data_IF_607825714366
#
_entry.id   IF_607825714366
#
_cell.length_a   1.000
_cell.length_b   1.000
_cell.length_c   1.000
_cell.angle_alpha   90.00
_cell.angle_beta   90.00
_cell.angle_gamma   90.00
#
_symmetry.space_group_name_H-M   'P 1'
#
loop_
_entity.id
_entity.type
_entity.pdbx_description
1 polymer ?
#
# COMPACT_ATOMS: atom_id res chain seq x y z
N UNK A 1 -21.27 8.64 -12.65
CA UNK A 1 -20.36 8.56 -11.70
C UNK A 1 -19.29 7.15 -12.29
N UNK A 2 -19.26 6.52 -12.85
CA UNK A 2 -18.04 5.55 -12.86
C UNK A 2 -16.81 6.02 -13.98
N UNK A 3 -17.47 6.79 -15.18
CA UNK A 3 -16.38 7.67 -15.58
C UNK A 3 -15.55 8.78 -14.73
N UNK A 4 -16.36 9.53 -13.71
CA UNK A 4 -15.24 10.29 -12.99
C UNK A 4 -14.52 9.68 -12.03
N UNK A 5 -14.86 8.28 -11.20
CA UNK A 5 -13.94 7.46 -10.54
C UNK A 5 -12.97 7.09 -11.59
N UNK A 6 -13.30 6.28 -12.64
CA UNK A 6 -11.79 5.94 -13.96
C UNK A 6 -10.77 7.05 -13.91
N UNK A 7 -11.16 8.41 -14.01
CA UNK A 7 -10.57 9.27 -14.70
C UNK A 7 -9.53 9.72 -13.05
N UNK A 8 -10.48 9.57 -11.62
CA UNK A 8 -9.67 9.94 -10.28
C UNK A 8 -8.45 8.78 -10.52
N UNK A 9 -8.81 7.62 -10.64
CA UNK A 9 -8.11 5.99 -10.65
C UNK A 9 -6.91 6.56 -11.58
N UNK A 10 -7.45 7.22 -12.95
CA UNK A 10 -5.99 6.96 -13.71
C UNK A 10 -5.26 8.11 -13.56
N UNK A 11 -5.82 9.41 -13.12
CA UNK A 11 -4.91 10.41 -12.43
C UNK A 11 -3.73 9.96 -10.74
N UNK A 12 -4.27 8.71 -10.00
CA UNK A 12 -2.72 8.30 -9.30
C UNK A 12 -2.28 7.04 -9.19
N UNK A 13 -2.75 6.14 -10.51
CA UNK A 13 -2.02 5.13 -10.95
C UNK A 13 -0.38 5.62 -11.42
N UNK A 14 -0.18 6.43 -11.64
CA UNK A 14 1.12 6.92 -11.90
C UNK A 14 2.50 6.85 -11.10
N UNK A 15 0.75 7.58 -9.43
CA UNK A 15 2.04 7.81 -8.25
C UNK A 15 1.71 6.82 -7.32
N UNK A 16 1.19 5.35 -7.40
CA UNK A 16 1.07 4.62 -6.30
C UNK A 16 2.31 3.90 -6.36
N UNK A 17 2.71 3.44 -5.27
CA UNK A 17 3.83 2.49 -5.16
C UNK A 17 3.54 1.04 -5.64
N UNK A 18 4.84 0.24 -5.87
CA UNK A 18 4.35 -0.92 -6.36
C UNK A 18 4.10 -1.88 -5.41
N UNK A 19 4.29 -3.15 -5.96
CA UNK A 19 3.54 -4.37 -4.58
C UNK A 19 4.47 -4.89 -3.74
N UNK A 20 5.80 -4.48 -4.34
CA UNK A 20 7.41 -4.68 -3.90
C UNK A 20 7.43 -3.66 -2.40
N UNK A 21 6.61 -2.17 -2.49
CA UNK A 21 7.05 -1.09 -1.97
C UNK A 21 6.30 -1.73 -0.93
N UNK A 22 4.51 -1.78 -1.69
CA UNK A 22 3.20 -1.52 -0.62
C UNK A 22 2.61 -2.60 -1.13
N UNK A 23 2.29 -3.51 0.01
CA UNK A 23 1.83 -4.92 -0.49
C UNK A 23 0.36 -4.92 -0.38
N UNK A 24 -0.41 -4.09 -0.91
CA UNK A 24 -2.10 -3.77 -0.15
C UNK A 24 -2.62 -3.80 -1.48
N UNK A 25 -3.83 -4.42 -1.42
CA UNK A 25 -4.78 -4.25 -1.96
C UNK A 25 -5.20 -2.69 -1.61
N UNK A 26 -5.39 -1.91 -2.67
CA UNK A 26 -5.91 -0.43 -2.22
C UNK A 26 -7.00 -0.45 -2.86
N UNK A 27 -8.14 0.30 -1.89
CA UNK A 27 -9.83 0.72 -2.26
C UNK A 27 -10.41 1.92 -1.90
N UNK A 28 -10.40 2.62 -2.32
CA UNK A 28 -10.61 4.00 -2.47
C UNK A 28 -11.98 4.48 -2.57
N UNK A 29 -12.98 5.29 -1.84
CA UNK A 29 -14.46 5.92 -2.06
C UNK A 29 -14.31 6.72 -1.31
N UNK A 30 -15.09 7.86 -2.51
CA UNK A 30 -14.82 9.24 -2.90
C UNK A 30 -16.16 9.01 -3.10
N UNK A 31 -17.22 10.12 -1.71
CA UNK A 31 -18.45 10.17 -1.59
C UNK A 31 -18.48 11.87 -1.96
N UNK A 32 -19.30 11.95 -3.01
CA UNK A 32 -19.79 13.49 -3.11
C UNK A 32 -20.80 13.99 -2.22
N UNK A 33 -20.54 15.30 -1.30
CA UNK A 33 -21.99 15.44 -0.69
C UNK A 33 -22.31 16.79 -1.06
N UNK A 34 -21.39 17.19 -1.94
CA UNK A 34 -21.96 18.88 -2.48
C UNK A 34 -21.56 18.88 -3.68
N UNK A 35 -21.79 19.58 -4.98
CA UNK A 35 -21.33 19.70 -6.16
C UNK A 35 -22.12 20.87 -6.52
N UNK A 36 -20.96 21.54 -7.02
CA UNK A 36 -20.89 23.11 -7.52
C UNK A 36 -19.50 23.32 -8.58
N UNK A 37 -18.98 22.00 -9.06
CA UNK A 37 -17.93 22.33 -10.04
C UNK A 37 -17.66 21.18 -10.36
N UNK A 38 -15.91 20.63 -10.57
CA UNK A 38 -15.99 19.26 -10.95
C UNK A 38 -15.56 18.52 -9.50
N UNK A 39 -16.25 17.60 -9.41
CA UNK A 39 -16.26 16.76 -8.38
C UNK A 39 -15.47 15.24 -8.60
N UNK A 40 -14.84 15.34 -10.24
CA UNK A 40 -13.97 14.23 -10.14
C UNK A 40 -12.80 15.18 -9.76
N UNK A 41 -12.34 15.87 -10.48
CA UNK A 41 -11.13 16.74 -9.56
C UNK A 41 -10.93 16.76 -7.82
N UNK A 42 -12.10 16.85 -7.33
CA UNK A 42 -12.02 17.23 -6.20
C UNK A 42 -12.16 15.15 -5.31
N UNK A 43 -12.50 14.43 -6.10
CA UNK A 43 -12.50 13.24 -5.85
C UNK A 43 -10.89 13.12 -5.90
N UNK A 44 -10.38 13.31 -6.99
CA UNK A 44 -9.04 13.20 -7.22
C UNK A 44 -8.27 13.85 -6.08
N UNK A 45 -8.01 14.67 -5.81
CA UNK A 45 -7.55 16.00 -4.52
C UNK A 45 -7.61 14.90 -2.86
N UNK A 46 -8.94 14.58 -2.81
CA UNK A 46 -9.49 14.24 -1.36
C UNK A 46 -9.23 12.60 -1.59
N UNK A 47 -8.79 12.08 -2.39
CA UNK A 47 -8.71 10.43 -2.70
C UNK A 47 -6.83 10.78 -2.21
N UNK A 48 -5.96 11.55 -2.84
CA UNK A 48 -4.83 11.94 -2.56
C UNK A 48 -4.17 11.53 -1.18
N UNK A 49 -4.74 12.75 -0.92
CA UNK A 49 -4.70 13.01 0.74
C UNK A 49 -5.37 12.23 1.37
N UNK A 50 -5.95 11.26 1.43
CA UNK A 50 -7.04 10.03 1.61
C UNK A 50 -5.62 8.91 2.00
N UNK A 51 -5.20 8.51 1.07
CA UNK A 51 -4.36 7.54 0.83
C UNK A 51 -3.06 8.33 1.36
N UNK A 52 -2.40 9.28 1.33
CA UNK A 52 -1.72 9.37 2.15
C UNK A 52 -2.16 9.59 3.86
N UNK A 53 -2.60 9.64 4.11
CA UNK A 53 -3.57 9.61 5.39
C UNK A 53 -3.48 8.16 5.78
N UNK A 54 -3.54 7.19 4.95
CA UNK A 54 -3.72 6.00 5.31
C UNK A 54 -2.43 5.08 5.19
N UNK A 55 -1.68 5.89 5.03
CA UNK A 55 0.15 5.45 5.18
C UNK A 55 0.32 4.64 3.81
N UNK A 56 -0.60 4.95 2.81
CA UNK A 56 0.31 4.61 1.48
C UNK A 56 1.19 5.57 1.04
N UNK A 57 2.19 5.10 0.43
CA UNK A 57 3.57 5.77 0.15
C UNK A 57 3.41 6.58 -1.44
N UNK A 58 2.61 7.25 -1.56
CA UNK A 58 2.30 7.50 -2.62
C UNK A 58 3.56 8.85 -2.87
N UNK A 59 3.83 8.28 -4.34
CA UNK A 59 5.55 8.93 -4.63
C UNK A 59 5.63 10.68 -4.92
N UNK A 60 4.22 10.86 -4.89
CA UNK A 60 4.26 12.91 -4.83
C UNK A 60 2.36 12.80 -4.68
N UNK A 61 2.07 13.81 -4.26
CA UNK A 61 1.11 14.78 -4.49
C UNK A 61 0.45 14.88 -5.53
N UNK A 62 -0.90 14.53 -5.66
CA UNK A 62 -1.93 14.98 -6.50
C UNK A 62 -2.90 15.94 -6.72
N UNK A 63 -3.26 17.12 -7.83
CA UNK A 63 -3.73 17.73 -7.51
C UNK A 63 -4.59 18.06 -8.88
N UNK A 64 -6.27 17.77 -8.63
CA UNK A 64 -7.12 18.03 -9.98
C UNK A 64 -7.74 19.57 -10.17
N UNK A 65 -7.78 20.30 -11.57
CA UNK A 65 -8.39 21.55 -11.42
C UNK A 65 -9.56 21.12 -13.05
N UNK A 66 -10.30 21.90 -13.51
CA UNK A 66 -11.42 21.75 -14.24
C UNK A 66 -10.71 23.49 -14.80
N UNK A 67 -10.64 23.34 -16.13
CA UNK A 67 -10.62 24.78 -17.07
C UNK A 67 -11.97 24.65 -18.11
N UNK A 68 -12.60 25.65 -18.16
CA UNK A 68 -13.52 26.38 -19.13
C UNK A 68 -12.94 26.93 -20.34
N UNK A 69 -13.41 26.68 -21.45
CA UNK A 69 -13.24 27.88 -22.15
C UNK A 69 -14.94 28.61 -22.71
N UNK A 70 -14.86 29.95 -23.07
CA UNK A 70 -15.79 30.95 -23.46
C UNK A 70 -15.44 31.31 -24.50
N UNK A 71 -16.02 31.13 -25.78
CA UNK A 71 -15.21 31.64 -26.68
C UNK A 71 -16.29 32.69 -27.66
N UNK A 72 -15.89 33.72 -28.68
CA UNK A 72 -16.61 35.40 -28.89
C UNK A 72 -17.15 34.70 -30.15
N UNK A 73 -17.25 35.90 -31.16
CA UNK A 73 -17.58 35.77 -32.47
C UNK A 73 -16.18 35.21 -33.52
N UNK A 74 -15.24 35.41 -32.87
CA UNK A 74 -14.12 34.96 -33.91
C UNK A 74 -13.01 34.24 -32.70
N UNK A 75 -12.46 33.21 -33.58
CA UNK A 75 -11.38 32.63 -32.55
C UNK A 75 -10.39 32.84 -32.00
N UNK A 76 -10.34 34.45 -31.86
CA UNK A 76 -9.13 35.04 -31.42
C UNK A 76 -9.96 35.34 -30.04
N UNK A 77 -11.28 35.36 -30.32
CA UNK A 77 -12.24 36.24 -29.20
C UNK A 77 -12.39 34.90 -28.28
N UNK A 78 -11.94 34.75 -27.21
CA UNK A 78 -11.79 34.01 -25.91
C UNK A 78 -11.20 33.93 -24.53
N UNK A 79 -12.20 33.35 -23.51
CA UNK A 79 -11.73 33.27 -22.04
C UNK A 79 -11.90 32.10 -21.82
N UNK A 80 -10.48 31.79 -21.09
CA UNK A 80 -10.50 30.60 -19.92
C UNK A 80 -10.84 31.14 -18.54
N UNK A 81 -11.63 29.82 -18.41
CA UNK A 81 -12.18 29.76 -16.84
C UNK A 81 -11.44 28.79 -16.09
N UNK A 82 -11.18 29.25 -15.13
CA UNK A 82 -10.44 28.05 -14.06
C UNK A 82 -11.29 27.73 -12.99
N UNK A 83 -11.39 26.55 -12.16
CA UNK A 83 -12.13 25.90 -11.55
C UNK A 83 -13.56 26.40 -11.38
N UNK A 84 -14.14 25.74 -12.71
CA UNK A 84 -15.59 26.14 -13.48
C UNK A 84 -16.63 25.48 -12.70
N UNK A 85 -17.23 26.41 -12.04
CA UNK A 85 -18.80 26.17 -11.71
C UNK A 85 -19.77 25.09 -12.78
N UNK A 86 -20.52 24.39 -11.97
CA UNK A 86 -21.66 23.73 -13.30
C UNK A 86 -22.72 24.62 -13.92
N UNK A 87 -22.48 26.08 -13.91
CA UNK A 87 -22.83 26.72 -14.98
C UNK A 87 -22.59 27.13 -16.22
N UNK A 88 -21.16 27.67 -15.51
CA UNK A 88 -19.61 27.62 -16.37
C UNK A 88 -19.16 26.79 -17.73
N UNK A 89 -19.39 25.29 -17.11
CA UNK A 89 -19.13 24.17 -17.46
C UNK A 89 -20.31 24.38 -18.63
N UNK A 90 -21.69 23.86 -18.04
CA UNK A 90 -23.22 24.08 -18.90
C UNK A 90 -22.97 25.10 -19.94
N UNK A 91 -23.14 26.36 -20.23
CA UNK A 91 -22.54 27.26 -21.05
C UNK A 91 -21.15 27.84 -21.78
N UNK A 92 -20.31 26.94 -21.51
CA UNK A 92 -19.12 26.95 -21.82
C UNK A 92 -18.85 26.31 -23.24
N UNK A 93 -18.14 26.26 -23.81
CA UNK A 93 -17.42 25.65 -24.86
C UNK A 93 -16.48 24.29 -25.06
N UNK A 94 -15.65 23.97 -23.52
CA UNK A 94 -14.48 23.54 -23.42
C UNK A 94 -15.08 22.98 -21.74
N UNK A 95 -15.03 21.88 -21.69
CA UNK A 95 -14.49 21.57 -20.16
C UNK A 95 -12.89 20.37 -20.15
N UNK A 96 -12.29 21.13 -19.90
CA UNK A 96 -11.08 20.85 -19.51
C UNK A 96 -10.24 20.31 -18.24
N UNK A 97 -10.42 18.85 -17.93
CA UNK A 97 -9.62 18.94 -16.41
C UNK A 97 -8.68 17.71 -16.88
N UNK A 98 -7.36 18.55 -15.69
CA UNK A 98 -6.13 18.33 -15.77
C UNK A 98 -5.59 17.28 -14.49
N UNK A 99 -5.14 16.44 -14.20
CA UNK A 99 -4.52 16.67 -12.76
C UNK A 99 -2.96 15.90 -13.18
N UNK A 100 -2.29 15.95 -12.06
CA UNK A 100 -0.62 16.00 -12.32
C UNK A 100 -0.13 16.60 -10.53
N UNK A 101 0.95 15.94 -10.60
CA UNK A 101 1.85 16.57 -9.93
C UNK A 101 2.40 17.73 -9.96
N UNK A 102 3.57 18.45 -8.78
CA UNK A 102 4.59 19.36 -9.27
C UNK A 102 5.49 19.17 -10.68
N UNK A 103 5.88 17.88 -11.19
CA UNK A 103 6.33 18.11 -12.50
C UNK A 103 6.07 17.39 -13.17
N UNK A 104 4.70 17.06 -13.39
CA UNK A 104 4.07 16.42 -14.64
C UNK A 104 2.76 16.09 -14.89
N UNK A 105 1.66 16.00 -15.58
CA UNK A 105 0.70 16.07 -15.50
C UNK A 105 0.48 13.91 -15.61
N UNK A 106 -0.68 13.53 -14.87
CA UNK A 106 -1.00 12.10 -14.64
C UNK A 106 -2.08 11.63 -15.53
N UNK A 107 -3.19 12.61 -15.63
CA UNK A 107 -4.55 12.82 -16.67
C UNK A 107 -4.85 13.89 -17.16
N UNK A 108 -5.51 13.76 -18.29
CA UNK A 108 -5.97 14.90 -18.63
C UNK A 108 -7.51 14.20 -19.16
N UNK A 109 -8.77 14.74 -19.18
CA UNK A 109 -9.99 14.34 -19.90
C UNK A 109 -10.04 15.85 -20.43
N UNK A 110 -10.59 15.95 -21.70
CA UNK A 110 -11.06 17.36 -22.52
C UNK A 110 -12.60 16.90 -23.14
N UNK A 111 -13.85 17.28 -23.02
CA UNK A 111 -14.65 17.92 -23.88
C UNK A 111 -14.87 18.60 -24.18
N UNK A 112 -15.47 18.65 -25.84
CA UNK A 112 -15.04 20.06 -26.56
C UNK A 112 -16.62 19.66 -27.47
N UNK A 113 -17.60 21.00 -27.06
CA UNK A 113 -18.82 21.31 -27.68
C UNK A 113 -18.78 22.06 -28.52
N UNK A 114 -17.50 22.48 -28.98
CA UNK A 114 -17.11 23.47 -30.68
C UNK A 114 -16.44 22.44 -31.78
N UNK A 115 -16.44 23.08 -32.76
CA UNK A 115 -15.68 22.74 -33.92
C UNK A 115 -14.47 22.02 -33.71
N UNK A 116 -13.65 22.64 -32.92
CA UNK A 116 -12.51 22.71 -32.62
C UNK A 116 -11.36 23.77 -31.57
N UNK A 117 -10.43 23.44 -31.26
CA UNK A 117 -9.29 23.78 -30.32
C UNK A 117 -7.84 24.65 -31.22
N UNK A 118 -7.47 25.72 -31.09
CA UNK A 118 -6.84 26.58 -31.46
C UNK A 118 -5.67 26.26 -30.70
N UNK A 119 -4.17 25.86 -30.88
CA UNK A 119 -2.88 25.96 -30.12
C UNK A 119 -2.92 26.84 -29.33
N UNK A 120 -2.78 28.15 -29.36
CA UNK A 120 -3.01 29.25 -28.05
C UNK A 120 -3.96 28.64 -27.18
N UNK A 121 -5.43 27.93 -27.07
CA UNK A 121 -6.34 28.07 -26.82
C UNK A 121 -6.04 26.64 -25.11
N UNK A 122 -5.24 25.05 -26.14
CA UNK A 122 -4.47 24.56 -25.44
C UNK A 122 -3.90 24.99 -24.32
N UNK A 123 -2.19 25.31 -24.52
CA UNK A 123 -1.48 26.01 -24.40
C UNK A 123 -1.70 26.76 -23.24
N UNK A 124 -2.93 27.97 -23.34
CA UNK A 124 -3.15 28.73 -21.93
C UNK A 124 -4.05 27.68 -21.10
N UNK A 125 -5.15 26.82 -21.38
CA UNK A 125 -5.60 25.79 -20.72
C UNK A 125 -4.57 24.63 -19.82
N UNK A 126 -3.66 24.46 -20.35
CA UNK A 126 -2.86 23.93 -19.65
C UNK A 126 -1.71 24.50 -18.81
N UNK A 127 -1.80 26.10 -18.90
CA UNK A 127 -0.52 26.76 -18.21
C UNK A 127 -1.15 26.98 -17.02
N UNK A 128 -2.83 27.45 -16.95
CA UNK A 128 -4.10 27.70 -16.34
C UNK A 128 -4.28 26.84 -15.19
N UNK A 129 -4.26 25.37 -15.91
CA UNK A 129 -4.96 24.29 -14.77
C UNK A 129 -3.27 24.06 -14.06
N UNK A 130 -2.10 24.13 -14.18
CA UNK A 130 -0.76 24.24 -13.53
C UNK A 130 -0.77 24.89 -12.45
N UNK A 131 -1.02 26.26 -12.57
CA UNK A 131 -0.82 27.31 -11.96
C UNK A 131 -1.81 26.44 -10.78
N UNK A 132 -3.25 26.57 -11.06
CA UNK A 132 -4.20 26.32 -9.92
C UNK A 132 -4.06 25.08 -9.40
N UNK A 133 -3.34 23.60 -10.10
CA UNK A 133 -2.96 22.82 -9.20
C UNK A 133 -2.15 22.78 -8.69
N UNK A 134 -1.01 23.52 -8.72
CA UNK A 134 -0.26 23.77 -7.72
C UNK A 134 -0.57 24.60 -6.56
N UNK A 135 -1.27 25.74 -6.74
CA UNK A 135 -2.24 26.53 -5.61
C UNK A 135 -2.72 25.73 -5.13
N UNK A 136 -3.66 24.68 -5.41
CA UNK A 136 -4.16 23.54 -4.35
C UNK A 136 -3.62 22.93 -3.64
N UNK A 137 -2.77 22.47 -4.70
CA UNK A 137 -1.58 21.53 -3.51
C UNK A 137 -0.75 22.63 -2.30
N UNK A 138 -0.56 23.66 -2.51
CA UNK A 138 0.14 24.16 -1.53
C UNK A 138 -0.60 25.21 -0.32
N UNK A 139 -1.81 25.32 -1.01
CA UNK A 139 -2.51 26.21 0.08
C UNK A 139 -3.75 25.49 0.20
N UNK A 140 -4.15 24.36 -0.06
CA UNK A 140 -5.32 23.36 0.14
C UNK A 140 -4.95 22.27 0.82
N UNK A 141 -4.33 21.34 0.06
CA UNK A 141 -3.66 19.91 0.34
C UNK A 141 -2.63 20.03 1.52
N UNK A 142 -1.71 20.26 0.94
CA UNK A 142 -0.03 20.67 2.15
C UNK A 142 -0.83 21.27 3.12
N UNK A 143 -1.34 22.06 3.89
CA UNK A 143 -1.51 22.62 5.12
C UNK A 143 -2.38 21.27 5.84
N UNK A 144 -3.05 20.51 5.28
CA UNK A 144 -3.86 19.37 6.36
C UNK A 144 -3.22 18.23 5.97
N UNK A 145 -2.58 17.77 4.99
CA UNK A 145 -1.79 16.53 4.90
C UNK A 145 -0.21 16.75 3.73
N UNK A 146 0.53 17.12 4.62
CA UNK A 146 1.70 17.07 3.71
C UNK A 146 2.48 15.78 2.87
N UNK A 147 2.47 14.77 3.70
CA UNK A 147 3.17 13.76 3.36
C UNK A 147 2.45 12.54 3.81
N UNK A 148 2.91 11.48 3.34
CA UNK A 148 2.28 9.81 3.57
C UNK A 148 2.76 9.87 5.03
N UNK A 149 1.80 9.35 5.53
CA UNK A 149 1.93 8.57 7.21
C UNK A 149 3.36 7.80 7.03
N UNK A 150 3.84 7.78 8.26
CA UNK A 150 4.94 6.69 7.97
C UNK A 150 4.72 5.13 8.46
N UNK A 151 3.70 5.20 8.83
CA UNK A 151 2.86 3.75 9.39
C UNK A 151 1.25 3.98 9.14
N UNK A 152 0.80 2.79 8.21
CA UNK A 152 -0.68 2.65 8.26
C UNK A 152 -1.38 2.35 9.57
N UNK A 153 -2.79 2.83 9.38
CA UNK A 153 -3.30 3.16 10.90
C UNK A 153 -3.72 1.49 11.70
N UNK A 154 -3.56 1.81 12.69
CA UNK A 154 -3.71 0.38 13.79
C UNK A 154 -4.29 -0.50 13.58
N UNK A 155 -5.36 -0.51 12.88
CA UNK A 155 -6.69 -1.21 12.78
C UNK A 155 -6.35 -1.90 10.83
N UNK A 156 -5.28 -1.44 10.45
CA UNK A 156 -5.30 -1.86 9.14
C UNK A 156 -4.40 -2.94 9.45
N UNK A 157 -4.36 -4.20 8.75
CA UNK A 157 -3.68 -5.51 8.58
C UNK A 157 -2.25 -4.93 8.29
N UNK A 158 -1.13 -5.34 8.66
CA UNK A 158 0.08 -4.91 8.61
C UNK A 158 0.53 -6.06 8.05
N UNK A 159 1.53 -6.07 6.98
CA UNK A 159 2.16 -7.45 6.33
C UNK A 159 3.61 -7.34 6.37
N UNK A 160 4.45 -8.37 6.39
CA UNK A 160 5.34 -8.87 6.17
C UNK A 160 5.52 -9.67 5.48
N UNK A 161 6.81 -9.20 4.67
CA UNK A 161 6.93 -10.44 3.29
C UNK A 161 8.33 -10.52 3.77
N UNK A 162 8.89 -12.01 3.00
CA UNK A 162 9.94 -12.17 3.45
C UNK A 162 10.47 -12.98 2.26
N UNK A 163 11.47 -13.33 1.42
CA UNK A 163 11.97 -14.46 0.72
C UNK A 163 12.56 -15.63 1.11
N UNK A 164 12.23 -16.46 0.68
CA UNK A 164 13.18 -17.58 1.30
C UNK A 164 13.33 -18.54 -0.41
N UNK A 165 14.05 -19.76 -0.17
CA UNK A 165 14.12 -20.61 -0.83
C UNK A 165 13.32 -21.32 -1.92
N UNK A 166 12.85 -21.60 -3.12
CA UNK A 166 11.50 -21.93 -3.45
C UNK A 166 11.82 -23.55 -3.47
N UNK A 167 12.86 -23.89 -3.42
CA UNK A 167 13.13 -25.40 -2.72
C UNK A 167 12.43 -25.81 -1.32
N UNK A 168 12.75 -24.83 -0.88
CA UNK A 168 12.55 -24.61 0.69
C UNK A 168 10.51 -24.59 1.35
N UNK A 169 10.09 -23.76 0.32
CA UNK A 169 8.46 -23.74 0.76
C UNK A 169 7.62 -25.00 0.89
N UNK A 170 7.96 -26.26 0.18
CA UNK A 170 7.61 -27.69 0.80
C UNK A 170 8.06 -27.93 2.23
N UNK A 171 8.63 -27.04 2.72
CA UNK A 171 9.08 -27.82 4.27
C UNK A 171 8.12 -26.59 5.09
N UNK A 172 8.23 -25.41 4.69
CA UNK A 172 7.35 -24.37 5.26
C UNK A 172 5.61 -24.76 5.37
N UNK A 173 5.41 -25.12 4.35
CA UNK A 173 4.08 -25.78 4.09
C UNK A 173 3.86 -27.02 4.82
N UNK A 174 4.90 -27.75 5.19
CA UNK A 174 4.92 -28.85 5.11
C UNK A 174 3.47 -30.10 4.65
N UNK A 175 3.47 -31.58 5.46
CA UNK A 175 2.79 -32.34 4.40
C UNK A 175 1.03 -32.22 4.80
N UNK A 176 0.96 -31.65 3.69
CA UNK A 176 -0.73 -31.22 3.52
C UNK A 176 -1.13 -30.19 4.63
N UNK A 177 -0.25 -29.15 4.27
CA UNK A 177 -0.43 -27.86 5.16
C UNK A 177 0.00 -27.87 6.40
N UNK A 178 0.11 -29.08 6.89
CA UNK A 178 0.09 -29.43 8.32
C UNK A 178 0.76 -28.17 9.13
N UNK A 179 2.17 -27.73 8.91
CA UNK A 179 3.14 -26.90 9.45
C UNK A 179 2.67 -25.36 9.46
N UNK A 180 2.26 -24.91 7.78
CA UNK A 180 1.66 -23.59 7.85
C UNK A 180 0.59 -23.49 8.69
N UNK A 181 -0.70 -24.52 8.62
CA UNK A 181 -1.54 -23.80 9.62
C UNK A 181 -1.38 -24.14 11.26
N UNK A 182 -0.48 -24.77 11.49
CA UNK A 182 0.14 -24.54 13.31
C UNK A 182 0.98 -23.56 13.43
N UNK A 183 1.41 -22.76 12.41
CA UNK A 183 2.13 -21.48 12.44
C UNK A 183 1.01 -20.46 12.73
N UNK A 184 -0.29 -20.19 11.63
CA UNK A 184 -1.16 -19.73 12.02
C UNK A 184 -2.06 -19.97 12.97
N UNK A 185 -1.90 -21.06 13.45
CA UNK A 185 -3.05 -21.38 14.49
C UNK A 185 -2.08 -20.86 15.94
N UNK A 186 -0.71 -21.00 15.99
CA UNK A 186 0.10 -20.59 17.14
C UNK A 186 -0.42 -18.91 16.94
N UNK A 187 -0.51 -17.81 16.18
CA UNK A 187 0.05 -16.30 15.98
C UNK A 187 -0.75 -16.12 15.24
N UNK A 188 -2.43 -16.40 14.87
CA UNK A 188 -3.55 -15.89 14.68
C UNK A 188 -3.78 -15.02 13.45
N UNK A 189 -1.94 -15.23 12.52
CA UNK A 189 -1.62 -14.41 11.42
C UNK A 189 -2.07 -14.89 10.03
N UNK A 190 -1.99 -14.53 8.82
CA UNK A 190 -2.46 -15.20 8.19
C UNK A 190 -1.31 -15.35 6.90
N UNK A 191 -0.73 -16.72 6.26
CA UNK A 191 0.34 -16.72 5.81
C UNK A 191 0.27 -16.76 4.45
N UNK A 192 0.48 -16.10 3.25
CA UNK A 192 0.16 -16.54 1.89
C UNK A 192 2.12 -16.39 1.22
N UNK A 193 2.24 -17.71 0.42
CA UNK A 193 3.12 -18.23 0.20
C UNK A 193 3.18 -18.37 -2.16
N UNK A 194 3.97 -17.53 -2.42
CA UNK A 194 3.81 -17.51 -3.86
C UNK A 194 5.08 -18.65 -4.68
N UNK A 195 4.88 -19.31 -5.96
CA UNK A 195 5.67 -20.15 -6.07
C UNK A 195 7.48 -19.93 -6.26
N UNK A 196 7.74 -18.72 -6.49
CA UNK A 196 8.78 -18.08 -6.37
C UNK A 196 9.54 -17.67 -4.96
N UNK A 197 8.77 -17.88 -3.76
CA UNK A 197 9.34 -18.34 -2.87
C UNK A 197 9.24 -17.08 -1.74
N UNK A 198 8.00 -15.95 -2.29
CA UNK A 198 7.38 -14.73 -1.68
C UNK A 198 6.47 -15.07 -0.24
N UNK A 199 6.70 -14.96 1.09
CA UNK A 199 6.06 -15.36 1.56
C UNK A 199 5.61 -13.88 2.24
N UNK A 200 3.85 -13.83 2.50
CA UNK A 200 3.65 -12.56 3.09
C UNK A 200 2.95 -13.26 4.12
N UNK A 201 3.38 -12.51 5.76
CA UNK A 201 2.39 -12.56 6.75
C UNK A 201 1.96 -11.53 7.08
N UNK A 202 0.89 -11.61 7.12
CA UNK A 202 -0.53 -10.45 7.60
C UNK A 202 -1.22 -10.83 9.01
N UNK A 203 -1.26 -9.69 9.42
CA UNK A 203 -1.70 -9.66 10.74
C UNK A 203 -1.92 -8.32 11.79
N UNK A 204 -2.79 -8.02 12.47
CA UNK A 204 -2.74 -7.09 12.99
C UNK A 204 -2.20 -6.64 14.51
N UNK A 205 -1.45 -7.97 14.87
CA UNK A 205 -0.08 -7.98 16.30
C UNK A 205 0.83 -7.90 15.56
N UNK A 206 1.63 -7.01 15.97
CA UNK A 206 3.29 -7.05 15.38
C UNK A 206 3.80 -8.21 15.92
N UNK A 207 4.08 -8.44 17.25
CA UNK A 207 4.74 -9.25 17.89
C UNK A 207 4.36 -10.73 17.61
N UNK A 208 3.11 -11.00 17.21
CA UNK A 208 2.67 -12.34 16.53
C UNK A 208 2.60 -12.25 15.11
N UNK A 209 3.12 -11.15 14.25
CA UNK A 209 3.58 -11.44 12.95
C UNK A 209 5.26 -11.86 13.22
N UNK A 210 6.20 -11.15 13.76
CA UNK A 210 7.60 -11.13 13.94
C UNK A 210 7.48 -12.65 14.22
N UNK A 211 6.98 -13.09 15.14
CA UNK A 211 6.84 -14.66 15.77
C UNK A 211 6.92 -15.30 14.51
N UNK A 212 5.68 -15.10 13.99
CA UNK A 212 5.94 -16.18 12.56
C UNK A 212 6.75 -16.32 11.63
N UNK A 213 7.45 -15.22 11.15
CA UNK A 213 8.20 -14.71 10.39
C UNK A 213 9.43 -15.72 11.65
N UNK A 214 10.04 -15.40 12.20
CA UNK A 214 11.11 -15.83 13.38
C UNK A 214 10.78 -17.69 12.77
N UNK A 215 9.37 -17.98 13.38
CA UNK A 215 9.06 -19.36 12.76
C UNK A 215 9.32 -19.75 11.87
N UNK A 216 9.00 -19.34 10.48
CA UNK A 216 9.03 -19.67 8.77
C UNK A 216 10.68 -19.49 9.19
N UNK A 217 11.78 -18.77 9.20
CA UNK A 217 13.21 -18.12 9.40
C UNK A 217 13.57 -19.61 9.69
N UNK A 218 12.94 -20.03 10.86
CA UNK A 218 13.90 -21.60 11.61
C UNK A 218 13.44 -22.28 10.64
N UNK A 219 12.34 -22.66 9.85
CA UNK A 219 12.06 -24.09 9.19
C UNK A 219 13.01 -23.50 7.80
N UNK A 220 13.47 -22.53 7.39
CA UNK A 220 14.10 -22.55 6.59
C UNK A 220 15.39 -22.54 6.64
N UNK A 221 15.48 -22.36 7.68
CA UNK A 221 17.61 -22.13 8.27
C UNK A 221 18.23 -23.61 8.19
N UNK A 222 19.90 -23.84 7.72
CA UNK A 222 20.25 -24.66 7.94
C UNK A 222 21.18 -24.45 9.25
N UNK A 223 20.76 -25.69 10.01
CA UNK A 223 21.63 -25.81 11.73
C UNK A 223 23.03 -26.21 11.53
N UNK A 224 23.94 -25.22 11.81
CA UNK A 224 25.10 -25.49 11.88
C UNK A 224 25.68 -25.06 13.40
N UNK A 225 26.77 -25.76 13.65
CA UNK A 225 27.41 -25.54 15.18
C UNK A 225 27.46 -23.63 15.44
N UNK A 226 27.80 -23.50 16.44
CA UNK A 226 27.46 -21.94 17.37
C UNK A 226 26.00 -21.31 17.13
N UNK A 227 25.15 -21.60 16.20
CA UNK A 227 23.69 -20.80 16.66
C UNK A 227 22.88 -20.59 17.78
N UNK A 228 22.50 -20.01 18.14
CA UNK A 228 21.48 -19.77 19.44
C UNK A 228 20.12 -19.95 19.10
N UNK A 229 19.50 -20.51 19.34
CA UNK A 229 17.85 -20.84 19.20
C UNK A 229 16.95 -21.04 20.40
N UNK A 230 15.90 -20.21 20.53
CA UNK A 230 15.29 -20.30 21.62
C UNK A 230 14.18 -20.89 21.48
N UNK A 231 13.37 -22.44 22.28
CA UNK A 231 12.26 -22.75 21.81
C UNK A 231 11.74 -23.57 23.12
N UNK A 232 10.64 -24.46 23.16
CA UNK A 232 9.61 -24.39 24.08
C UNK A 232 10.25 -26.07 24.26
N UNK A 233 10.55 -26.61 25.39
CA UNK A 233 10.43 -28.29 25.90
C UNK A 233 8.88 -29.03 25.82
N UNK A 234 9.22 -29.83 24.46
CA UNK A 234 7.85 -30.20 24.12
C UNK A 234 7.90 -31.90 24.74
N UNK A 235 9.15 -32.59 25.62
CA UNK A 235 9.09 -33.98 26.01
C UNK A 235 10.52 -33.73 26.81
N UNK A 236 10.39 -34.73 27.88
CA UNK A 236 11.11 -34.83 28.81
C UNK A 236 11.45 -36.04 28.96
N UNK A 237 12.89 -36.84 28.90
CA UNK A 237 13.09 -38.03 28.74
C UNK A 237 14.23 -38.31 29.77
N UNK A 238 14.49 -39.73 30.45
CA UNK A 238 15.55 -39.91 31.44
C UNK A 238 17.10 -39.66 30.90
N UNK A 239 17.58 -39.22 29.16
CA UNK A 239 18.91 -38.84 29.21
C UNK A 239 18.67 -37.43 28.40
N UNK A 240 17.60 -36.85 28.30
CA UNK A 240 17.65 -34.89 27.76
C UNK A 240 16.12 -34.69 27.76
N UNK A 241 16.26 -33.45 27.35
CA UNK A 241 14.97 -32.97 26.64
C UNK A 241 14.77 -32.28 25.33
N UNK A 242 14.04 -32.53 24.82
CA UNK A 242 13.77 -32.16 23.41
C UNK A 242 13.02 -30.79 23.16
N UNK A 243 13.49 -30.29 22.46
CA UNK A 243 13.23 -28.60 22.62
C UNK A 243 12.68 -28.54 20.73
N UNK A 244 11.46 -28.12 21.02
CA UNK A 244 11.19 -27.50 19.62
C UNK A 244 11.49 -25.88 19.32
N UNK A 245 11.82 -25.67 18.43
CA UNK A 245 12.15 -24.56 17.70
C UNK A 245 11.54 -23.35 16.96
N UNK A 246 10.30 -24.69 15.38
CA UNK A 246 9.06 -24.44 14.80
C UNK A 246 8.64 -25.52 15.20
N UNK A 247 7.24 -25.81 14.33
CA UNK A 247 6.77 -26.59 14.18
C UNK A 247 7.56 -27.67 12.92
N UNK A 248 7.86 -29.28 13.61
CA UNK A 248 8.51 -30.19 13.38
C UNK A 248 9.84 -29.65 13.39
N UNK A 249 10.62 -28.74 14.33
CA UNK A 249 11.72 -28.54 13.96
C UNK A 249 12.17 -29.05 15.67
N UNK A 250 12.78 -29.98 15.91
CA UNK A 250 13.27 -30.19 17.28
C UNK A 250 14.66 -30.60 17.29
N UNK A 251 15.46 -30.20 18.79
CA UNK A 251 16.43 -30.73 19.15
C UNK A 251 16.71 -31.59 20.52
N UNK A 252 17.50 -32.25 20.26
CA UNK A 252 17.40 -33.02 21.90
C UNK A 252 19.24 -32.69 22.34
N UNK A 253 18.91 -31.66 23.62
CA UNK A 253 19.96 -31.43 24.94
C UNK A 253 19.82 -33.04 25.86
N UNK A 254 21.22 -33.31 25.71
CA UNK A 254 21.48 -34.55 26.63
C UNK A 254 21.38 -33.78 28.03
N UNK A 255 20.96 -34.71 29.03
CA UNK A 255 21.53 -34.14 30.18
C UNK A 255 22.61 -34.00 30.92
N UNK A 256 23.54 -34.55 30.53
CA UNK A 256 24.56 -33.52 30.62
C UNK A 256 25.15 -32.15 29.70
N UNK A 257 24.70 -31.79 28.63
CA UNK A 257 24.43 -30.44 28.57
C UNK A 257 23.28 -29.36 28.83
N UNK A 258 22.57 -29.83 30.58
CA UNK A 258 21.60 -29.17 30.99
C UNK A 258 22.23 -28.12 31.79
N UNK A 259 23.07 -28.11 32.78
CA UNK A 259 23.19 -27.69 33.85
C UNK A 259 25.01 -27.60 33.82
N UNK A 260 25.69 -27.25 34.32
CA UNK A 260 27.42 -26.75 34.76
C UNK A 260 27.05 -28.35 35.76
N UNK A 261 26.48 -28.20 36.68
CA UNK A 261 26.53 -29.22 37.59
C UNK A 261 25.66 -30.92 37.48
N UNK A 262 25.87 -31.56 37.81
CA UNK A 262 25.74 -32.72 37.63
C UNK A 262 23.85 -33.49 38.05
N UNK A 263 23.54 -33.26 37.22
CA UNK A 263 21.91 -33.37 37.52
C UNK A 263 21.47 -35.08 37.50
N UNK A 264 20.98 -35.64 38.23
CA UNK A 264 20.13 -37.04 38.30
C UNK A 264 19.06 -37.09 37.80
N UNK A 265 18.63 -35.89 37.23
CA UNK A 265 16.95 -36.14 36.58
C UNK A 265 16.98 -34.79 35.47
N UNK A 266 16.49 -34.86 34.65
CA UNK A 266 16.07 -33.62 33.82
C UNK A 266 15.30 -32.41 34.42
N UNK A 267 13.88 -33.55 35.00
CA UNK A 267 13.08 -33.01 35.88
C UNK A 267 13.51 -31.96 36.83
N UNK A 268 15.10 -31.88 37.51
CA UNK A 268 15.42 -31.10 38.20
C UNK A 268 16.01 -29.76 38.35
N UNK A 269 15.76 -29.26 36.84
CA UNK A 269 15.68 -27.84 36.08
C UNK A 269 14.82 -27.41 35.68
#
# INVERSE_FOLDING_TARGET
>A
EIGHGALAERALIPVLPSEEEFPYAIRTVSETFESNGSTSMASTCASCMSLMAAGVPIKKMVAGISCGLVTGETDDDYVLLTDIQGLEDFFGDMDFKVTGTTEGITAIQMDIKIHGLTRPIVEGAIARCREARLFIMDNCMKPAISAPRPEVGPYAPKIISIQIDPERIGDVVGQRGKTINEIIARTGVKIDITDDGNVSVCGTDREMMDKAVDMIQIIVTDFEEGQIFKGKVVSIKEFGAFIEFAPGKEGMVHISKIARERINRVEDV
#
